data_IF_900682224295
#
_entry.id   IF_900682224295
#
_cell.length_a   1.000
_cell.length_b   1.000
_cell.length_c   1.000
_cell.angle_alpha   90.00
_cell.angle_beta   90.00
_cell.angle_gamma   90.00
#
_symmetry.space_group_name_H-M   'P 1'
#
loop_
_entity.id
_entity.type
_entity.pdbx_description
1 polymer ?
#
# COMPACT_ATOMS: atom_id res chain seq x y z
N UNK A 1 -0.11 -13.18 28.22
CA UNK A 1 0.23 -12.62 27.01
C UNK A 1 1.22 -12.97 26.43
N UNK A 2 2.38 -13.12 26.97
CA UNK A 2 3.83 -13.62 25.81
C UNK A 2 3.21 -14.74 24.58
N UNK A 3 2.31 -15.82 25.94
CA UNK A 3 1.92 -17.38 25.30
C UNK A 3 0.82 -17.05 24.09
N UNK A 4 -0.12 -15.45 24.59
CA UNK A 4 -1.46 -16.01 23.81
C UNK A 4 -1.01 -15.44 22.43
N UNK A 5 0.35 -14.26 22.36
CA UNK A 5 1.08 -13.47 21.13
C UNK A 5 1.02 -14.50 20.32
N UNK A 6 1.99 -15.60 20.84
CA UNK A 6 2.51 -16.91 20.18
C UNK A 6 1.76 -17.72 19.38
N UNK A 7 0.76 -17.80 20.40
CA UNK A 7 -0.36 -18.93 19.80
C UNK A 7 -0.90 -18.05 18.72
N UNK A 8 -1.33 -16.78 18.52
CA UNK A 8 -2.02 -16.26 17.45
C UNK A 8 -1.30 -16.43 16.69
N UNK A 9 0.14 -15.80 16.34
CA UNK A 9 1.05 -15.88 15.98
C UNK A 9 1.42 -17.22 14.89
N UNK A 10 1.36 -17.99 15.40
CA UNK A 10 1.39 -19.64 14.75
C UNK A 10 0.24 -20.07 14.08
N UNK A 11 -0.97 -19.35 14.42
CA UNK A 11 -1.96 -19.77 14.11
C UNK A 11 -1.97 -18.73 12.76
N UNK A 12 -1.85 -17.74 12.59
CA UNK A 12 -1.80 -17.05 11.63
C UNK A 12 -0.55 -16.75 10.73
N UNK A 13 0.13 -17.78 10.63
CA UNK A 13 0.97 -17.98 9.97
C UNK A 13 1.15 -19.86 9.60
N UNK A 14 0.50 -20.54 9.59
CA UNK A 14 0.79 -21.93 9.49
C UNK A 14 -0.41 -22.72 9.43
N UNK A 15 -1.92 -22.04 9.74
CA UNK A 15 -3.16 -22.05 9.69
C UNK A 15 -3.58 -22.31 8.51
N UNK A 16 -4.07 -23.77 7.96
CA UNK A 16 -4.57 -23.42 6.28
C UNK A 16 -6.26 -23.64 6.54
N UNK A 17 -6.90 -23.37 7.58
CA UNK A 17 -8.05 -23.29 7.95
C UNK A 17 -9.01 -21.73 7.79
N UNK A 18 -9.39 -21.37 6.89
CA UNK A 18 -9.99 -19.59 7.01
C UNK A 18 -10.72 -19.85 8.46
N UNK A 19 -11.33 -20.50 8.57
CA UNK A 19 -12.34 -20.49 9.89
C UNK A 19 -11.66 -20.73 11.22
N UNK A 20 -10.19 -21.35 11.48
CA UNK A 20 -9.61 -21.27 12.44
C UNK A 20 -9.00 -19.84 12.02
N UNK A 21 -8.40 -19.30 11.22
CA UNK A 21 -8.12 -18.15 11.35
C UNK A 21 -9.12 -16.70 11.34
N UNK A 22 -10.75 -16.71 11.35
CA UNK A 22 -11.35 -16.24 11.48
C UNK A 22 -11.78 -16.11 13.28
N UNK A 23 -11.56 -17.81 13.85
CA UNK A 23 -11.72 -17.32 14.99
C UNK A 23 -10.41 -16.57 15.88
N UNK A 24 -9.33 -17.10 15.24
CA UNK A 24 -8.25 -16.30 15.82
C UNK A 24 -8.35 -15.18 15.84
N UNK A 25 -8.51 -13.96 14.41
CA UNK A 25 -8.69 -12.99 14.68
C UNK A 25 -9.98 -12.34 15.35
N UNK A 26 -10.69 -13.32 15.63
CA UNK A 26 -11.75 -12.39 16.31
C UNK A 26 -11.98 -12.55 17.93
N UNK A 27 -11.08 -13.73 18.22
CA UNK A 27 -10.29 -13.51 19.42
C UNK A 27 -9.19 -12.71 19.99
N UNK A 28 -8.45 -11.90 18.97
CA UNK A 28 -7.53 -11.01 18.56
C UNK A 28 -7.96 -9.73 19.33
N UNK A 29 -9.34 -9.43 18.41
CA UNK A 29 -10.02 -7.90 17.80
C UNK A 29 -10.49 -8.09 19.50
N UNK A 30 -11.29 -9.07 20.02
CA UNK A 30 -12.13 -8.93 20.95
C UNK A 30 -11.24 -8.88 22.38
N UNK A 31 -10.04 -9.12 22.21
CA UNK A 31 -8.75 -8.89 23.34
C UNK A 31 -8.39 -7.29 23.34
N UNK A 32 -8.22 -6.54 22.22
CA UNK A 32 -7.73 -5.60 21.82
C UNK A 32 -6.16 -5.52 21.25
N UNK A 33 -6.04 -6.61 20.77
CA UNK A 33 -4.75 -6.74 20.45
C UNK A 33 -3.99 -5.82 19.72
N UNK A 34 -3.45 -5.44 19.93
CA UNK A 34 -2.67 -3.93 18.56
C UNK A 34 -1.58 -4.11 18.56
N UNK A 35 -1.34 -5.43 17.70
CA UNK A 35 -0.05 -5.84 17.52
C UNK A 35 -0.18 -5.50 15.95
N UNK A 36 0.41 -5.22 15.23
CA UNK A 36 0.82 -4.38 13.96
C UNK A 36 1.47 -5.82 13.09
N UNK A 37 2.84 -6.25 13.30
CA UNK A 37 3.09 -7.42 12.53
C UNK A 37 2.41 -8.48 12.51
N UNK A 38 1.70 -8.82 14.11
CA UNK A 38 0.79 -9.74 13.91
C UNK A 38 -0.35 -9.91 12.68
N UNK A 39 -0.96 -8.81 12.91
CA UNK A 39 -2.01 -8.68 11.62
C UNK A 39 -1.90 -8.70 9.96
N UNK A 40 -0.16 -8.40 9.97
CA UNK A 40 0.60 -8.55 8.72
C UNK A 40 0.71 -10.10 8.55
N UNK A 41 0.82 -10.86 9.31
CA UNK A 41 1.29 -12.33 9.13
C UNK A 41 -0.65 -13.07 8.30
N UNK A 42 -1.30 -13.08 9.08
CA UNK A 42 -2.45 -13.02 9.17
C UNK A 42 -2.95 -12.99 7.80
N UNK A 43 -3.20 -11.29 7.20
CA UNK A 43 -2.81 -10.89 5.73
C UNK A 43 -2.44 -11.41 4.78
N UNK A 44 -1.19 -12.45 5.08
CA UNK A 44 -0.37 -12.78 4.45
C UNK A 44 -0.32 -14.20 4.31
N UNK A 45 -1.24 -14.95 4.81
CA UNK A 45 -1.44 -16.17 4.83
C UNK A 45 -2.13 -16.72 3.55
N UNK A 46 -1.65 -17.71 2.86
CA UNK A 46 -2.05 -18.31 1.30
C UNK A 46 -3.29 -18.81 1.92
N UNK A 47 -3.97 -19.65 2.71
CA UNK A 47 -5.69 -20.32 3.18
C UNK A 47 -6.40 -19.23 2.41
N UNK A 48 -6.30 -17.46 2.96
CA UNK A 48 -6.94 -16.89 2.76
C UNK A 48 -7.30 -16.48 1.02
N UNK A 49 -8.72 -16.25 0.92
CA UNK A 49 -9.22 -15.79 -0.41
C UNK A 49 -8.92 -14.49 -0.76
N UNK A 50 -9.07 -13.48 -1.32
CA UNK A 50 -9.27 -12.45 -1.94
C UNK A 50 -9.92 -11.53 -0.98
N UNK A 51 -11.73 -12.16 -1.02
CA UNK A 51 -12.21 -11.34 -0.48
C UNK A 51 -12.04 -12.01 1.55
N UNK A 52 -11.67 -12.77 1.87
CA UNK A 52 -11.05 -12.97 3.44
C UNK A 52 -9.84 -11.72 3.62
N UNK A 53 -8.99 -11.55 2.37
CA UNK A 53 -7.98 -10.55 2.76
C UNK A 53 -9.15 -9.23 2.66
N UNK A 54 -9.78 -8.65 2.04
CA UNK A 54 -10.43 -7.58 2.08
C UNK A 54 -11.62 -7.43 3.26
N UNK A 55 -12.01 -8.39 3.64
CA UNK A 55 -12.87 -8.87 4.90
C UNK A 55 -12.02 -8.56 6.38
N UNK A 56 -10.49 -8.90 6.63
CA UNK A 56 -9.90 -8.94 7.56
C UNK A 56 -9.55 -7.33 7.53
N UNK A 57 -8.89 -6.71 6.57
CA UNK A 57 -8.46 -5.36 6.03
C UNK A 57 -9.29 -4.36 6.97
N UNK A 58 -10.60 -4.75 6.14
CA UNK A 58 -11.84 -3.51 6.41
C UNK A 58 -11.87 -3.89 8.19
N UNK A 59 -11.75 -4.96 8.76
CA UNK A 59 -12.31 -4.51 10.00
C UNK A 59 -11.59 -4.39 10.43
N UNK A 60 -9.50 -4.84 10.52
CA UNK A 60 -8.51 -4.49 11.20
C UNK A 60 -8.90 -2.96 11.12
N UNK A 61 -9.31 -1.73 9.95
CA UNK A 61 -9.32 -0.43 9.59
C UNK A 61 -9.92 0.20 10.26
N UNK A 62 -11.21 -0.61 10.68
CA UNK A 62 -12.09 -0.13 12.02
C UNK A 62 -11.94 -0.25 12.90
N UNK A 63 -11.70 -1.65 13.69
CA UNK A 63 -11.84 -1.78 14.63
C UNK A 63 -9.93 -1.16 15.37
N UNK A 64 -9.16 -0.76 14.75
CA UNK A 64 -7.71 -0.08 14.94
C UNK A 64 -7.49 1.08 14.20
N UNK A 65 -7.83 2.50 14.33
CA UNK A 65 -7.76 3.09 13.22
C UNK A 65 -6.78 3.89 13.26
N UNK A 66 -5.74 3.70 14.09
CA UNK A 66 -4.04 4.23 14.19
C UNK A 66 -3.40 3.42 13.30
N UNK A 67 -3.81 2.18 12.71
CA UNK A 67 -3.23 1.33 12.55
C UNK A 67 -3.92 0.92 10.58
N UNK A 68 -4.57 1.74 10.62
CA UNK A 68 -5.48 2.42 8.93
C UNK A 68 -5.00 2.19 7.94
N UNK A 69 -3.70 3.06 7.52
CA UNK A 69 -2.68 3.19 6.62
C UNK A 69 -1.84 1.90 6.71
N UNK A 70 -1.30 1.49 7.71
CA UNK A 70 -0.48 0.31 7.62
C UNK A 70 -1.12 -1.11 6.95
N UNK A 71 -2.23 -0.91 7.57
CA UNK A 71 -3.36 -2.34 7.39
C UNK A 71 -3.70 -2.11 5.64
N UNK A 72 -3.72 -1.14 5.12
CA UNK A 72 -4.27 -0.63 3.64
C UNK A 72 -2.92 -0.95 2.57
N UNK A 73 -1.85 -0.50 3.34
CA UNK A 73 -0.69 -1.02 2.99
C UNK A 73 0.04 -2.14 2.36
N UNK A 74 -0.16 -3.18 3.21
CA UNK A 74 -0.39 -3.99 3.41
C UNK A 74 -1.27 -5.10 2.47
N UNK A 75 -2.26 -4.87 2.88
CA UNK A 75 -3.07 -5.30 1.88
C UNK A 75 -3.15 -5.18 0.36
N UNK A 76 -2.28 -4.19 -0.06
CA UNK A 76 -2.32 -3.04 -1.17
C UNK A 76 -0.92 -4.09 -1.71
N UNK A 77 0.08 -4.28 -0.75
CA UNK A 77 1.09 -5.26 -1.22
C UNK A 77 1.31 -6.46 -1.24
N UNK A 78 0.22 -7.09 -0.31
CA UNK A 78 0.14 -8.68 -0.61
C UNK A 78 -1.17 -8.87 -2.48
N UNK A 79 -1.46 -7.95 -2.42
CA UNK A 79 -1.77 -8.09 -3.61
C UNK A 79 -1.43 -7.71 -4.82
N UNK A 80 -0.01 -6.78 -4.44
CA UNK A 80 0.85 -6.35 -5.54
C UNK A 80 1.81 -7.94 -5.73
N UNK A 81 1.88 -8.43 -4.68
CA UNK A 81 2.36 -9.51 -5.28
C UNK A 81 1.57 -11.11 -6.22
N UNK A 82 0.44 -10.61 -6.84
CA UNK A 82 -0.25 -11.48 -7.95
C UNK A 82 -0.65 -10.35 -8.62
N UNK A 83 0.41 -9.01 -9.07
CA UNK A 83 -0.44 -8.09 -10.07
C UNK A 83 -0.31 -8.55 -11.40
N UNK A 84 -0.21 -9.65 -11.77
CA UNK A 84 -0.28 -10.70 -12.90
C UNK A 84 -2.09 -10.71 -13.62
N UNK A 85 -2.53 -10.65 -12.15
CA UNK A 85 -4.25 -11.24 -12.41
C UNK A 85 -4.68 -9.88 -12.16
N UNK A 86 -5.39 -9.36 -13.32
CA UNK A 86 -6.13 -8.02 -13.36
C UNK A 86 -6.89 -7.61 -12.41
N UNK A 87 -7.50 -8.36 -11.64
CA UNK A 87 -8.23 -7.83 -10.65
C UNK A 87 -7.02 -8.35 -8.81
N UNK A 88 -6.74 -8.59 -8.94
CA UNK A 88 -5.48 -8.41 -7.90
C UNK A 88 -4.64 -7.04 -7.73
N UNK A 89 -4.17 -6.93 -9.57
CA UNK A 89 -3.73 -5.14 -9.31
C UNK A 89 -4.70 -4.09 -9.47
N UNK A 90 -5.74 -4.55 -9.48
CA UNK A 90 -6.90 -3.57 -9.42
C UNK A 90 -7.06 -3.59 -7.33
N UNK A 91 -7.23 -4.33 -6.94
CA UNK A 91 -7.13 -4.27 -5.67
C UNK A 91 -5.86 -3.91 -5.14
N UNK A 92 -4.93 -3.92 -5.46
CA UNK A 92 -3.22 -3.58 -5.00
C UNK A 92 -3.91 -2.01 -4.91
N UNK A 93 -4.13 -1.35 -6.69
CA UNK A 93 -4.14 -0.15 -6.79
C UNK A 93 -5.59 0.88 -5.87
N UNK A 94 -6.53 0.11 -5.61
CA UNK A 94 -7.57 0.54 -4.51
C UNK A 94 -7.14 0.80 -3.39
N UNK A 95 -6.28 -0.44 -2.47
CA UNK A 95 -5.99 -0.30 -1.22
C UNK A 95 -4.51 1.27 -1.12
N UNK A 96 -3.47 0.98 -2.31
CA UNK A 96 -2.89 2.03 -1.80
C UNK A 96 -3.41 3.77 -2.32
N UNK A 97 -4.54 3.51 -2.91
CA UNK A 97 -5.38 5.18 -3.06
C UNK A 97 -5.89 5.42 -1.56
N UNK A 98 -7.07 4.19 -1.33
CA UNK A 98 -7.35 4.35 0.52
C UNK A 98 -5.91 4.49 1.58
N UNK A 99 -4.83 4.18 1.38
CA UNK A 99 -3.82 4.33 2.57
C UNK A 99 -3.41 5.99 2.33
N UNK A 100 -3.68 6.56 1.19
CA UNK A 100 -3.47 7.59 1.11
C UNK A 100 -4.65 8.67 1.24
N UNK A 101 -5.50 8.04 0.74
CA UNK A 101 -6.65 9.17 1.37
C UNK A 101 -6.46 9.17 3.01
N UNK A 102 -6.41 8.16 3.81
CA UNK A 102 -6.02 8.06 5.23
C UNK A 102 -5.14 9.01 5.69
N UNK A 103 -3.92 9.64 4.96
CA UNK A 103 -2.86 10.52 5.14
C UNK A 103 -2.37 11.26 3.62
N UNK A 104 -2.81 12.25 3.06
CA UNK A 104 -2.53 12.76 1.75
C UNK A 104 -1.21 13.65 2.13
N UNK A 105 -0.88 13.93 3.34
CA UNK A 105 0.72 14.06 3.18
C UNK A 105 1.89 13.12 3.38
N UNK A 106 1.76 11.89 2.92
CA UNK A 106 2.47 10.32 3.18
C UNK A 106 2.20 10.39 1.39
N UNK A 107 3.75 10.63 0.97
CA UNK A 107 4.30 9.99 -0.33
C UNK A 107 4.20 8.56 -0.96
N UNK A 108 4.81 7.68 0.19
CA UNK A 108 5.03 6.94 -0.02
C UNK A 108 4.16 5.67 -0.78
N UNK A 109 2.55 5.46 -0.77
CA UNK A 109 1.37 5.30 -1.39
C UNK A 109 1.08 5.90 -2.68
N UNK A 110 1.81 6.95 -2.72
CA UNK A 110 2.14 7.33 -4.22
C UNK A 110 3.06 6.85 -5.36
N UNK A 111 4.96 6.84 -4.29
CA UNK A 111 5.43 5.71 -5.04
C UNK A 111 4.97 4.50 -5.34
N UNK A 112 4.26 3.95 -4.16
CA UNK A 112 3.85 2.09 -4.21
C UNK A 112 2.79 2.04 -5.48
N UNK A 113 2.00 3.05 -6.23
CA UNK A 113 0.97 2.96 -7.09
C UNK A 113 2.25 3.24 -8.51
N UNK A 114 2.90 3.83 -8.69
CA UNK A 114 3.95 3.85 -9.69
C UNK A 114 4.62 2.32 -9.96
N UNK A 115 5.07 2.15 -8.78
CA UNK A 115 5.38 0.91 -9.08
C UNK A 115 4.72 -0.63 -9.36
N UNK A 116 3.46 -0.30 -9.34
CA UNK A 116 2.76 -0.98 -9.90
C UNK A 116 2.12 -0.35 -11.89
N UNK A 117 3.15 0.63 -12.17
CA UNK A 117 2.84 0.85 -13.65
C UNK A 117 3.29 -0.54 -14.51
N UNK A 118 2.54 -0.97 -15.91
CA UNK A 118 2.87 -1.99 -16.70
C UNK A 118 3.69 -1.36 -18.07
N UNK A 119 4.71 -1.62 -17.81
CA UNK A 119 5.71 -0.89 -19.13
C UNK A 119 5.44 -1.57 -20.77
N UNK A 120 4.91 -3.13 -20.82
CA UNK A 120 4.93 -4.01 -21.91
C UNK A 120 3.43 -3.52 -22.48
N UNK A 121 2.21 -2.78 -21.69
CA UNK A 121 1.12 -2.62 -22.62
C UNK A 121 0.75 -1.25 -21.94
N UNK A 122 0.04 -0.31 -22.78
CA UNK A 122 -0.63 0.66 -22.85
C UNK A 122 -1.89 0.28 -22.10
N UNK A 123 -2.46 0.24 -20.53
CA UNK A 123 -3.93 -0.36 -19.74
C UNK A 123 -4.66 0.70 -19.48
N UNK A 124 -6.01 0.56 -18.97
CA UNK A 124 -6.04 1.42 -17.97
C UNK A 124 -5.87 1.66 -16.47
N UNK A 125 -5.64 0.76 -15.83
CA UNK A 125 -4.63 0.76 -14.69
C UNK A 125 -3.78 1.71 -14.73
N UNK A 126 -2.56 1.46 -15.55
CA UNK A 126 -1.76 2.57 -15.91
C UNK A 126 -2.17 3.98 -16.04
N UNK A 127 -3.30 4.45 -16.76
CA UNK A 127 -3.66 5.44 -16.70
C UNK A 127 -4.29 6.04 -15.26
N UNK A 128 -5.25 5.42 -14.62
CA UNK A 128 -5.49 5.29 -13.44
C UNK A 128 -4.25 5.47 -12.36
N UNK A 129 -3.52 5.06 -12.32
CA UNK A 129 -1.92 5.12 -11.30
C UNK A 129 -1.74 6.99 -11.34
N UNK A 130 -1.03 7.35 -13.30
CA UNK A 130 -0.57 8.19 -13.22
C UNK A 130 -1.54 9.33 -13.17
N UNK A 131 -3.12 9.33 -13.44
CA UNK A 131 -4.29 10.48 -13.16
C UNK A 131 -3.94 10.89 -11.39
N UNK A 132 -4.21 9.37 -10.95
CA UNK A 132 -4.48 9.29 -9.58
C UNK A 132 -2.54 10.48 -8.77
N UNK A 133 -2.15 9.84 -9.49
CA UNK A 133 -0.44 9.98 -8.59
C UNK A 133 -0.15 11.85 -8.79
N UNK A 134 -0.27 12.62 -10.45
CA UNK A 134 -0.44 13.64 -10.45
C UNK A 134 -1.72 14.38 -9.88
N UNK A 135 -2.47 13.78 -9.48
CA UNK A 135 -3.83 14.80 -8.82
C UNK A 135 -3.10 15.19 -7.34
N UNK A 136 -2.75 14.08 -6.83
CA UNK A 136 -2.36 13.67 -5.77
C UNK A 136 -1.09 14.48 -4.99
N UNK A 137 -0.18 14.46 -5.55
CA UNK A 137 1.57 14.72 -5.38
C UNK A 137 1.50 16.41 -4.87
N UNK A 138 0.36 16.97 -5.73
CA UNK A 138 0.41 18.46 -4.94
C UNK A 138 0.07 18.34 -2.94
N UNK A 139 -0.61 17.87 -2.54
CA UNK A 139 -0.97 17.35 -1.09
C UNK A 139 -0.06 16.62 -0.34
N UNK A 140 1.15 16.73 -0.57
CA UNK A 140 2.07 15.13 0.05
C UNK A 140 3.60 16.79 0.27
N UNK A 141 3.99 16.17 1.49
CA UNK A 141 4.81 17.03 2.66
C UNK A 141 6.08 17.03 1.82
N UNK A 142 6.42 15.54 1.56
CA UNK A 142 7.25 15.60 0.44
C UNK A 142 7.31 14.90 -0.69
N UNK A 143 7.40 16.19 -1.78
CA UNK A 143 6.99 15.94 -3.05
C UNK A 143 7.79 15.31 -4.06
N UNK A 144 9.66 15.40 -4.00
CA UNK A 144 10.49 15.45 -4.43
C UNK A 144 10.83 13.55 -4.73
N UNK A 145 10.50 13.03 -3.67
CA UNK A 145 10.40 11.54 -4.06
C UNK A 145 9.22 11.00 -4.90
N UNK A 146 7.98 11.44 -4.97
CA UNK A 146 6.94 11.15 -5.97
C UNK A 146 7.17 11.91 -6.96
N UNK A 147 8.31 12.80 -7.49
CA UNK A 147 8.83 13.77 -9.00
C UNK A 147 9.88 12.84 -9.63
N UNK A 148 10.70 12.40 -8.53
CA UNK A 148 11.68 11.45 -9.56
C UNK A 148 10.77 10.30 -9.40
N UNK A 149 10.54 9.00 -8.51
CA UNK A 149 9.69 8.47 -9.34
C UNK A 149 9.13 8.65 -10.52
N UNK A 150 8.41 9.41 -11.06
CA UNK A 150 7.64 9.58 -11.80
C UNK A 150 8.96 10.00 -13.12
N UNK A 151 9.60 11.05 -12.80
CA UNK A 151 10.52 11.18 -13.68
C UNK A 151 11.62 9.69 -14.21
N UNK A 152 11.55 8.61 -13.06
CA UNK A 152 12.10 7.19 -13.84
C UNK A 152 11.42 6.62 -14.41
N UNK A 153 9.76 6.54 -13.92
CA UNK A 153 8.66 6.04 -15.23
C UNK A 153 8.58 6.62 -16.68
N UNK A 154 8.69 7.95 -16.94
CA UNK A 154 8.95 8.31 -17.97
C UNK A 154 9.64 8.39 -19.12
N UNK A 155 11.27 7.93 -18.02
CA UNK A 155 12.55 7.84 -18.59
C UNK A 155 12.42 6.33 -19.53
N UNK A 156 11.94 5.39 -18.62
CA UNK A 156 11.77 3.96 -18.80
C UNK A 156 10.61 4.04 -19.51
N UNK A 157 9.58 4.78 -20.09
CA UNK A 157 8.70 4.58 -20.73
C UNK A 157 9.36 5.35 -22.36
N UNK A 158 10.59 6.01 -22.56
CA UNK A 158 11.38 6.68 -23.59
C UNK A 158 10.54 7.84 -23.89
N UNK A 159 9.71 8.37 -23.11
CA UNK A 159 9.26 9.93 -22.70
C UNK A 159 10.22 11.04 -21.76
N UNK A 160 11.55 11.11 -22.67
CA UNK A 160 12.81 12.15 -22.16
C UNK A 160 12.18 13.34 -21.25
N UNK A 161 10.94 14.19 -22.34
CA UNK A 161 10.51 15.25 -22.26
C UNK A 161 9.75 15.17 -20.97
N UNK A 162 9.26 14.71 -20.42
CA UNK A 162 8.36 14.20 -19.42
C UNK A 162 9.29 13.87 -18.51
N UNK A 163 10.13 12.86 -18.88
CA UNK A 163 10.95 12.63 -17.50
C UNK A 163 12.08 14.01 -17.03
N UNK A 164 12.59 14.63 -18.01
CA UNK A 164 12.91 15.80 -17.47
C UNK A 164 11.99 17.42 -16.72
N UNK A 165 10.92 17.21 -17.40
CA UNK A 165 10.33 18.22 -16.64
C UNK A 165 9.97 17.46 -15.02
N UNK A 166 9.76 16.25 -15.03
CA UNK A 166 9.43 15.65 -13.62
C UNK A 166 10.88 15.77 -12.51
N UNK A 167 12.08 15.45 -13.18
CA UNK A 167 13.40 15.35 -12.43
C UNK A 167 13.69 16.69 -12.25
N UNK A 168 13.42 18.01 -12.54
CA UNK A 168 13.03 19.31 -12.08
C UNK A 168 12.63 19.65 -11.31
N UNK A 169 10.93 19.30 -11.32
CA UNK A 169 10.12 19.28 -10.23
C UNK A 169 10.88 18.78 -9.17
N UNK A 170 11.32 17.74 -9.22
CA UNK A 170 12.22 17.00 -7.85
C UNK A 170 13.12 17.61 -7.53
N UNK A 171 14.35 17.62 -8.18
CA UNK A 171 15.41 18.94 -7.31
C UNK A 171 14.95 20.05 -6.93
N UNK A 172 14.02 20.68 -7.66
CA UNK A 172 13.58 21.67 -6.74
C UNK A 172 12.57 21.88 -5.27
N UNK A 173 11.58 20.79 -5.32
CA UNK A 173 11.31 20.08 -4.30
C UNK A 173 11.82 19.57 -3.16
N UNK A 174 12.99 18.52 -3.70
CA UNK A 174 14.16 18.44 -2.64
C UNK A 174 15.29 19.93 -1.92
N UNK A 175 15.15 20.80 -2.86
CA UNK A 175 15.70 22.38 -2.51
C UNK A 175 15.19 22.94 -1.37
N UNK A 176 13.33 22.90 -1.34
CA UNK A 176 13.21 23.45 -1.03
C UNK A 176 12.91 22.75 0.56
N UNK A 177 12.50 21.44 0.09
CA UNK A 177 12.23 20.48 1.84
C UNK A 177 13.88 20.43 2.46
N UNK A 178 14.64 20.57 1.84
CA UNK A 178 16.26 20.79 2.75
C UNK A 178 16.23 21.81 3.34
N UNK A 179 15.80 23.41 2.78
CA UNK A 179 15.95 24.49 3.38
C UNK A 179 14.67 24.82 4.36
N UNK A 180 13.52 24.03 4.44
CA UNK A 180 12.41 24.23 5.26
C UNK A 180 13.30 23.65 6.73
N UNK A 181 14.43 22.88 6.99
CA UNK A 181 14.45 21.61 8.01
C UNK A 181 15.27 23.41 8.87
N UNK A 182 15.34 24.27 8.87
CA UNK A 182 16.47 25.41 9.32
C UNK A 182 14.70 26.33 9.61
#
# INVERSE_FOLDING_TARGET
>A
MNSFLHRLENIFRNSTSSDELFDAFREAINLNVNDLELYKILLGNPALSSDEIKMFSEKLAKEIPEQCINTFMWTANVFEYQKEDYNKLEDAISYYQRAFEQEPANALPLIKLLNLYNYDLETQSNKTIIDFVEQKVKTVNKKSGTFFSLADLYKRKGDYLLASKYLALGEKEAEREANSKH
#
